data_IF_053920247144
#
_entry.id   IF_053920247144
#
_cell.length_a   1.000
_cell.length_b   1.000
_cell.length_c   1.000
_cell.angle_alpha   90.00
_cell.angle_beta   90.00
_cell.angle_gamma   90.00
#
_symmetry.space_group_name_H-M   'P 1'
#
loop_
_entity.id
_entity.type
_entity.pdbx_description
1 polymer ?
#
# COMPACT_ATOMS: atom_id res chain seq x y z
N UNK A 1 -9.54 0.60 -8.64
CA UNK A 1 -8.69 -0.43 -8.36
C UNK A 1 -9.33 -1.47 -8.64
N UNK A 2 -9.53 -2.27 -9.27
CA UNK A 2 -10.17 -4.11 -9.14
C UNK A 2 -9.54 -4.58 -7.99
N UNK A 3 -10.03 -5.07 -6.87
CA UNK A 3 -9.91 -5.57 -5.60
C UNK A 3 -8.80 -6.52 -6.36
N UNK A 4 -8.85 -7.92 -7.44
CA UNK A 4 -7.62 -8.16 -7.41
C UNK A 4 -6.61 -7.47 -8.02
N UNK A 5 -6.55 -6.07 -8.28
CA UNK A 5 -5.06 -5.38 -8.99
C UNK A 5 -4.63 -5.09 -7.45
N UNK A 6 -5.86 -4.42 -6.38
CA UNK A 6 -5.51 -4.25 -5.16
C UNK A 6 -4.36 -5.69 -4.21
N UNK A 7 -5.05 -6.98 -4.04
CA UNK A 7 -4.38 -7.57 -3.54
C UNK A 7 -3.03 -8.14 -4.47
N UNK A 8 -2.90 -8.26 -5.28
CA UNK A 8 -1.46 -8.31 -5.94
C UNK A 8 -0.43 -7.45 -5.89
N UNK A 9 -0.93 -6.23 -5.71
CA UNK A 9 -0.11 -5.19 -5.18
C UNK A 9 0.14 -5.30 -3.55
N UNK A 10 -0.56 -5.40 -3.00
CA UNK A 10 -0.38 -5.83 -1.21
C UNK A 10 0.74 -7.31 -1.44
N UNK A 11 0.10 -8.20 -2.14
CA UNK A 11 1.20 -9.21 -2.36
C UNK A 11 2.85 -9.34 -2.52
N UNK A 12 2.78 -8.52 -3.90
CA UNK A 12 4.03 -8.48 -4.13
C UNK A 12 4.74 -7.65 -3.76
N UNK A 13 4.46 -6.04 -3.05
CA UNK A 13 5.17 -5.17 -1.77
C UNK A 13 5.50 -6.06 -0.73
N UNK A 14 4.67 -6.74 -0.12
CA UNK A 14 4.68 -7.86 0.96
C UNK A 14 6.04 -8.81 0.97
N UNK A 15 6.20 -9.29 0.04
CA UNK A 15 7.10 -10.30 -0.87
C UNK A 15 8.19 -9.13 -0.98
N UNK A 16 8.46 -8.27 -1.29
CA UNK A 16 9.89 -7.37 -2.01
C UNK A 16 10.07 -6.94 -0.31
N UNK A 17 9.17 -6.33 0.41
CA UNK A 17 9.68 -5.92 2.09
C UNK A 17 10.55 -7.52 2.88
N UNK A 18 9.81 -8.51 2.93
CA UNK A 18 10.15 -10.12 3.45
C UNK A 18 11.57 -10.17 2.80
N UNK A 19 12.14 -10.26 1.16
CA UNK A 19 13.10 -10.63 0.69
C UNK A 19 13.95 -9.98 0.41
N UNK A 20 13.90 -8.59 0.65
CA UNK A 20 14.85 -7.49 0.37
C UNK A 20 15.21 -6.75 1.29
N UNK A 21 16.38 -6.16 1.77
CA UNK A 21 16.87 -5.46 2.95
C UNK A 21 16.33 -3.66 2.35
N UNK A 22 17.12 -2.77 3.50
CA UNK A 22 17.49 -1.63 3.17
C UNK A 22 17.85 -1.05 2.19
N UNK A 23 19.23 -2.14 1.70
CA UNK A 23 20.22 -1.48 0.66
C UNK A 23 19.33 -1.76 -1.05
N UNK A 24 18.73 -2.98 -0.90
CA UNK A 24 17.72 -3.12 -2.12
C UNK A 24 16.60 -2.16 -2.49
N UNK A 25 16.03 -1.73 -1.40
CA UNK A 25 14.97 -0.50 -1.74
C UNK A 25 15.78 0.59 -2.09
N UNK A 26 16.85 0.88 -1.22
CA UNK A 26 17.56 2.08 -1.60
C UNK A 26 17.86 1.82 -3.13
N UNK A 27 18.42 0.99 -3.87
CA UNK A 27 18.91 0.44 -4.87
C UNK A 27 17.36 0.90 -5.99
N UNK A 28 16.63 0.53 -6.03
CA UNK A 28 15.31 0.68 -6.85
C UNK A 28 14.52 2.00 -6.72
N UNK A 29 14.53 2.68 -5.26
CA UNK A 29 13.92 3.80 -5.32
C UNK A 29 14.92 4.62 -5.46
N UNK A 30 16.57 4.75 -5.82
CA UNK A 30 17.10 5.72 -5.91
C UNK A 30 17.73 6.59 -4.98
N UNK A 31 17.28 6.11 -3.53
CA UNK A 31 17.29 6.73 -2.64
C UNK A 31 18.71 6.54 -2.11
N UNK A 32 19.96 7.69 -1.48
CA UNK A 32 21.15 7.32 -1.54
C UNK A 32 21.30 7.10 -0.13
N UNK A 33 21.72 5.48 0.47
CA UNK A 33 21.64 5.32 2.31
C UNK A 33 22.55 5.98 3.09
N UNK A 34 23.19 6.77 2.25
CA UNK A 34 24.13 7.53 3.08
C UNK A 34 23.10 8.78 3.53
N UNK A 35 21.98 9.02 3.23
CA UNK A 35 21.26 10.07 4.01
C UNK A 35 20.33 9.59 4.69
N UNK A 36 20.31 10.28 5.96
CA UNK A 36 18.80 10.02 7.28
C UNK A 36 17.45 9.81 6.06
N UNK A 37 17.15 10.46 5.13
CA UNK A 37 16.11 10.67 4.39
C UNK A 37 15.54 9.45 3.59
N UNK A 38 16.75 8.64 3.45
CA UNK A 38 16.33 7.05 2.90
C UNK A 38 15.82 6.11 3.91
N UNK A 39 16.87 6.51 5.50
CA UNK A 39 16.35 5.43 6.28
C UNK A 39 14.64 5.76 7.03
N UNK A 40 14.50 6.96 6.78
CA UNK A 40 13.45 7.27 7.18
C UNK A 40 12.01 7.01 6.13
N UNK A 41 12.18 7.12 5.03
CA UNK A 41 11.53 6.67 3.73
C UNK A 41 11.37 4.62 4.26
N UNK A 42 12.49 4.28 4.41
CA UNK A 42 12.52 2.87 4.70
C UNK A 42 11.59 2.11 5.80
N UNK A 43 11.78 3.33 6.88
CA UNK A 43 11.10 3.21 8.09
C UNK A 43 9.54 3.00 7.46
N UNK A 44 9.39 4.40 7.05
CA UNK A 44 7.79 4.78 6.66
C UNK A 44 7.30 3.41 5.85
N UNK A 45 7.99 2.88 4.67
CA UNK A 45 7.69 1.74 3.85
C UNK A 45 7.44 0.48 4.53
N UNK A 46 7.70 0.23 5.21
CA UNK A 46 8.01 -0.93 6.39
C UNK A 46 7.19 -0.80 7.22
N UNK A 47 6.21 0.48 7.95
CA UNK A 47 5.28 0.44 8.79
C UNK A 47 4.05 0.08 7.67
N UNK A 48 3.75 0.75 6.42
CA UNK A 48 2.92 0.40 5.94
C UNK A 48 2.60 -1.04 5.48
N UNK A 49 3.97 -1.69 4.64
CA UNK A 49 3.98 -3.22 4.94
C UNK A 49 3.18 -3.85 5.97
N UNK A 50 3.76 -3.39 6.93
CA UNK A 50 3.14 -4.22 8.25
C UNK A 50 1.89 -4.17 8.47
N UNK A 51 1.43 -2.90 8.29
CA UNK A 51 -0.09 -2.45 8.54
C UNK A 51 -1.21 -3.05 7.29
N UNK A 52 -0.44 -2.94 6.38
CA UNK A 52 -1.35 -3.88 5.25
C UNK A 52 -1.40 -5.57 5.60
N UNK A 53 -0.78 -5.76 6.65
CA UNK A 53 -0.63 -7.38 6.47
C UNK A 53 -2.04 -7.69 8.02
N UNK A 54 -2.16 -6.85 8.02
CA UNK A 54 -2.83 -6.09 9.79
C UNK A 54 -4.25 -6.87 9.81
N UNK A 55 -4.68 -6.78 8.58
CA UNK A 55 -5.95 -7.04 7.90
C UNK A 55 -6.20 -8.00 6.83
N UNK A 56 -7.30 -8.89 6.95
CA UNK A 56 -7.35 -10.04 6.23
C UNK A 56 -8.02 -9.43 4.31
N UNK A 57 -7.69 -10.62 3.59
CA UNK A 57 -8.82 -9.97 2.40
C UNK A 57 -9.63 -9.59 2.19
N UNK A 58 -10.48 -10.29 2.98
CA UNK A 58 -12.34 -10.29 2.94
C UNK A 58 -12.43 -8.79 2.95
N UNK A 59 -11.68 -8.03 4.74
CA UNK A 59 -11.99 -6.54 5.20
C UNK A 59 -11.27 -5.49 3.97
N UNK A 60 -10.53 -5.96 3.53
CA UNK A 60 -9.75 -5.05 2.30
C UNK A 60 -10.53 -4.69 1.00
N UNK A 61 -11.06 -5.94 0.27
CA UNK A 61 -12.40 -5.87 -0.10
C UNK A 61 -13.54 -5.25 0.35
N UNK A 62 -14.05 -4.95 1.50
CA UNK A 62 -15.05 -4.45 1.97
C UNK A 62 -14.73 -2.67 1.65
N UNK A 63 -13.48 -2.69 2.40
CA UNK A 63 -13.36 -0.99 2.20
C UNK A 63 -12.64 -0.74 1.00
N UNK A 64 -13.11 -1.29 0.25
CA UNK A 64 -12.33 -0.97 -1.30
C UNK A 64 -14.05 -0.43 -2.04
N UNK A 65 -15.09 -1.31 -1.97
CA UNK A 65 -16.27 -1.43 -1.96
C UNK A 65 -16.92 -0.50 -1.75
N UNK A 66 -16.75 0.08 -0.33
CA UNK A 66 -17.40 0.99 0.08
C UNK A 66 -17.18 2.31 -0.35
N UNK A 67 -16.02 2.48 -0.25
CA UNK A 67 -15.05 3.41 -1.32
C UNK A 67 -15.82 4.13 -2.71
N UNK A 68 -16.02 3.22 -3.53
CA UNK A 68 -16.35 2.78 -4.93
C UNK A 68 -17.58 3.20 -4.54
N UNK A 69 -18.61 3.12 -3.81
CA UNK A 69 -20.54 2.94 -3.61
C UNK A 69 -20.25 4.67 -3.34
N UNK A 70 -19.61 5.27 -1.82
CA UNK A 70 -19.45 6.74 -1.69
C UNK A 70 -18.86 7.30 -3.27
N UNK A 71 -18.26 6.93 -3.76
CA UNK A 71 -17.65 7.93 -5.39
C UNK A 71 -18.77 7.93 -6.33
N UNK A 72 -19.66 6.78 -6.62
CA UNK A 72 -20.79 6.54 -7.29
C UNK A 72 -21.83 8.01 -6.99
N UNK A 73 -22.01 7.58 -5.08
CA UNK A 73 -22.97 8.44 -4.70
C UNK A 73 -23.01 9.52 -5.03
N UNK A 74 -21.51 10.23 -4.80
CA UNK A 74 -21.13 11.60 -5.01
C UNK A 74 -20.92 12.25 -6.35
N UNK A 75 -20.37 11.02 -7.55
CA UNK A 75 -21.02 11.35 -9.10
C UNK A 75 -22.68 11.45 -9.50
N UNK A 76 -23.24 11.17 -8.56
CA UNK A 76 -24.51 10.62 -9.39
C UNK A 76 -25.32 12.51 -8.56
N UNK A 77 -24.67 12.84 -7.62
CA UNK A 77 -25.70 14.36 -7.63
C UNK A 77 -26.71 13.89 -6.95
N UNK A 78 -26.91 13.25 -6.00
CA UNK A 78 -28.42 13.01 -5.35
C UNK A 78 -27.87 13.36 -3.57
N UNK A 79 -28.60 14.99 -3.21
CA UNK A 79 -28.27 15.65 -1.82
C UNK A 79 -28.65 14.26 -1.09
N UNK A 80 -28.47 14.52 0.37
CA UNK A 80 -28.69 13.75 1.24
C UNK A 80 -30.02 14.19 1.63
#
# INVERSE_FOLDING_TARGET
MEPAQFHRLRKALGNFYWDNGFDTFCHVTGFDPQFQHAQEKWQQFSACIQAMGQLDDRTWEKLLQASLIEQSLMESGLPR
#
